data_IF_385629777717
#
_entry.id   IF_385629777717
#
_cell.length_a   1.000
_cell.length_b   1.000
_cell.length_c   1.000
_cell.angle_alpha   90.00
_cell.angle_beta   90.00
_cell.angle_gamma   90.00
#
_symmetry.space_group_name_H-M   'P 1'
#
loop_
_entity.id
_entity.type
_entity.pdbx_description
1 polymer ?
#
# COMPACT_ATOMS: atom_id res chain seq x y z
N UNK A 1 -19.66 16.11 -32.58
CA UNK A 1 -19.01 15.16 -33.54
C UNK A 1 -19.31 13.65 -32.56
N UNK A 2 -20.29 12.73 -32.94
CA UNK A 2 -20.19 11.76 -32.22
C UNK A 2 -20.28 10.43 -33.66
N UNK A 3 -18.92 9.78 -33.74
CA UNK A 3 -18.73 8.84 -34.61
C UNK A 3 -17.36 7.90 -34.50
N UNK A 4 -17.30 7.37 -33.77
CA UNK A 4 -15.90 7.24 -33.54
C UNK A 4 -16.15 5.97 -32.91
N UNK A 5 -15.25 4.65 -32.67
CA UNK A 5 -14.79 3.41 -31.73
C UNK A 5 -13.37 3.38 -30.90
N UNK A 6 -13.72 3.67 -29.78
CA UNK A 6 -12.45 3.65 -28.93
C UNK A 6 -11.80 2.96 -28.67
N UNK A 7 -11.18 2.07 -28.80
CA UNK A 7 -10.20 0.91 -28.42
C UNK A 7 -9.31 1.38 -27.23
N UNK A 8 -9.58 0.80 -26.22
CA UNK A 8 -8.09 0.46 -24.98
C UNK A 8 -7.96 -0.74 -24.99
N UNK A 9 -6.66 -1.00 -25.15
CA UNK A 9 -5.78 -2.34 -25.24
C UNK A 9 -5.33 -1.89 -23.56
N UNK A 10 -5.48 -3.07 -22.58
CA UNK A 10 -4.60 -3.44 -21.55
C UNK A 10 -3.74 -4.44 -21.67
N UNK A 11 -2.84 -4.35 -21.64
CA UNK A 11 -1.35 -5.79 -21.71
C UNK A 11 -1.17 -6.36 -20.43
N UNK A 12 -1.86 -7.35 -19.83
CA UNK A 12 -2.04 -8.03 -19.01
C UNK A 12 -0.30 -8.59 -18.85
N UNK A 13 0.66 -8.97 -18.04
CA UNK A 13 1.86 -9.19 -17.85
C UNK A 13 1.95 -10.56 -17.49
N UNK A 14 1.93 -11.70 -18.11
CA UNK A 14 1.12 -12.97 -17.55
C UNK A 14 2.36 -13.58 -16.65
N UNK A 15 3.31 -13.26 -16.80
CA UNK A 15 4.88 -13.89 -15.41
C UNK A 15 5.52 -13.02 -15.16
N UNK A 16 5.13 -12.21 -14.46
CA UNK A 16 6.11 -11.34 -13.22
C UNK A 16 6.21 -12.13 -12.13
N UNK A 17 6.93 -13.11 -11.81
CA UNK A 17 7.06 -13.35 -10.20
C UNK A 17 6.47 -12.38 -9.81
N UNK A 18 6.30 -13.05 -8.19
CA UNK A 18 6.12 -11.86 -6.98
C UNK A 18 7.21 -11.51 -6.59
N UNK A 19 7.00 -9.91 -6.64
CA UNK A 19 8.45 -9.12 -6.39
C UNK A 19 8.53 -8.87 -4.84
N UNK A 20 10.09 -8.85 -4.29
CA UNK A 20 10.35 -8.74 -2.90
C UNK A 20 9.49 -7.59 -2.74
N UNK A 21 9.20 -7.66 -1.50
CA UNK A 21 8.30 -6.33 -1.04
C UNK A 21 9.33 -4.91 -0.35
N UNK A 22 10.42 -5.25 -0.04
CA UNK A 22 11.92 -3.98 -0.02
C UNK A 22 11.81 -4.00 -1.80
N UNK A 23 12.51 -4.60 -2.75
CA UNK A 23 12.35 -4.53 -4.30
C UNK A 23 10.91 -3.53 -4.47
N UNK A 24 10.17 -3.29 -3.72
CA UNK A 24 8.98 -2.99 -3.85
C UNK A 24 8.96 -1.34 -3.40
N UNK A 25 9.85 -1.01 -2.54
CA UNK A 25 10.50 0.03 -1.90
C UNK A 25 10.00 0.17 -0.33
N UNK A 26 9.15 -1.05 0.19
CA UNK A 26 9.24 -0.96 1.92
C UNK A 26 10.70 -0.69 2.42
N UNK A 27 10.21 0.05 3.23
CA UNK A 27 11.77 0.00 4.06
C UNK A 27 12.30 -1.43 4.76
N UNK A 28 14.08 -1.43 4.28
CA UNK A 28 14.48 -2.42 4.64
C UNK A 28 15.35 -2.64 5.76
N UNK A 29 13.70 -3.13 6.73
CA UNK A 29 13.82 -3.10 8.22
C UNK A 29 12.67 -4.13 8.69
N UNK A 30 13.66 -5.63 8.48
CA UNK A 30 12.74 -6.40 9.23
C UNK A 30 11.80 -6.77 10.47
N UNK A 31 11.98 -5.95 11.29
CA UNK A 31 11.06 -5.82 12.60
C UNK A 31 10.40 -4.61 12.10
N UNK A 32 10.24 -3.68 11.48
CA UNK A 32 9.07 -2.75 10.76
C UNK A 32 8.43 -3.46 9.87
N UNK A 33 8.79 -4.26 8.88
CA UNK A 33 8.10 -5.80 7.94
C UNK A 33 7.17 -6.34 8.62
N UNK A 34 7.88 -6.92 9.48
CA UNK A 34 6.98 -8.29 10.77
C UNK A 34 6.21 -7.37 11.76
N UNK A 35 6.50 -6.46 12.39
CA UNK A 35 5.76 -5.43 13.27
C UNK A 35 4.34 -4.68 12.58
N UNK A 36 4.52 -5.03 10.98
CA UNK A 36 3.75 -4.58 10.05
C UNK A 36 2.41 -5.83 9.33
N UNK A 37 3.20 -6.45 9.35
CA UNK A 37 2.46 -7.88 8.04
C UNK A 37 2.13 -9.13 9.15
N UNK A 38 3.20 -9.33 9.98
CA UNK A 38 2.79 -10.74 10.64
C UNK A 38 2.39 -10.94 11.79
N UNK A 39 0.67 -10.40 11.40
CA UNK A 39 -0.04 -10.30 12.34
C UNK A 39 -1.39 -12.00 12.06
N UNK A 40 -2.14 -11.70 12.88
CA UNK A 40 -2.95 -12.84 13.09
C UNK A 40 -4.49 -11.73 13.64
N UNK A 41 -5.44 -12.81 13.22
CA UNK A 41 -7.02 -12.30 13.71
C UNK A 41 -7.33 -10.73 13.70
N UNK A 42 -7.38 -10.17 12.46
CA UNK A 42 -7.57 -8.89 12.18
C UNK A 42 -7.33 -8.86 10.44
N UNK A 43 -7.46 -7.39 10.06
CA UNK A 43 -7.58 -6.42 9.23
C UNK A 43 -6.65 -6.08 8.98
N UNK A 44 -5.69 -6.15 7.50
CA UNK A 44 -4.84 -5.27 6.76
C UNK A 44 -5.52 -4.66 5.67
N UNK A 45 -5.37 -3.11 5.98
CA UNK A 45 -6.08 -3.00 4.38
C UNK A 45 -4.55 -1.53 3.87
N UNK A 46 -5.03 -2.25 2.32
CA UNK A 46 -3.75 -0.71 1.48
C UNK A 46 -5.06 0.01 0.70
N UNK A 47 -4.78 1.14 1.14
CA UNK A 47 -5.16 2.27 0.58
C UNK A 47 -4.17 3.00 -0.20
N UNK A 48 -5.27 2.82 -1.65
CA UNK A 48 -4.25 3.64 -2.68
C UNK A 48 -5.51 3.67 -3.98
N UNK A 49 -5.50 5.03 -4.66
CA UNK A 49 -5.87 5.15 -5.65
C UNK A 49 -5.46 3.72 -6.97
N UNK A 50 -6.84 3.51 -7.75
CA UNK A 50 -6.45 2.97 -9.13
C UNK A 50 -4.93 2.90 -9.65
N UNK A 51 -3.64 2.29 -10.34
CA UNK A 51 -2.93 1.86 -11.03
C UNK A 51 -1.80 2.71 -9.57
N UNK A 52 -2.12 2.83 -8.59
CA UNK A 52 -0.73 2.36 -7.73
C UNK A 52 -0.25 0.97 -7.24
N UNK A 53 -0.22 0.17 -7.75
CA UNK A 53 0.21 -1.31 -7.74
C UNK A 53 -0.30 -1.91 -6.16
N UNK A 54 -1.33 -1.56 -5.69
CA UNK A 54 -2.19 -2.20 -4.49
C UNK A 54 -1.81 -3.68 -4.81
N UNK A 55 -2.42 -4.72 -5.36
CA UNK A 55 -2.61 -6.11 -6.17
C UNK A 55 -1.10 -6.41 -6.06
N UNK A 56 0.16 -5.69 -6.37
CA UNK A 56 1.12 -6.13 -6.53
C UNK A 56 1.73 -6.43 -5.18
N UNK A 57 1.28 -5.18 -3.74
CA UNK A 57 1.81 -5.19 -2.72
C UNK A 57 1.28 -6.18 -2.12
N UNK A 58 0.10 -6.62 -2.26
CA UNK A 58 -0.75 -7.50 -1.55
C UNK A 58 -0.36 -8.93 -1.45
N UNK A 59 0.34 -9.08 -2.79
CA UNK A 59 0.81 -10.45 -3.10
C UNK A 59 2.32 -10.35 -2.63
N UNK A 60 3.27 -9.23 -2.45
CA UNK A 60 4.94 -9.30 -1.69
C UNK A 60 4.47 -9.26 -0.67
N UNK A 61 3.07 -9.12 0.64
CA UNK A 61 3.04 -9.48 1.69
C UNK A 61 2.68 -10.61 1.84
N UNK A 62 2.10 -11.49 0.97
CA UNK A 62 1.52 -12.74 1.01
C UNK A 62 2.34 -13.81 0.91
N UNK A 63 3.24 -13.54 -0.29
CA UNK A 63 4.42 -14.05 -0.45
C UNK A 63 5.82 -13.96 1.19
N UNK A 64 5.73 -12.76 1.18
CA UNK A 64 6.26 -12.77 2.68
C UNK A 64 5.36 -13.82 4.04
N UNK A 65 4.64 -13.94 4.01
CA UNK A 65 3.73 -14.61 5.18
C UNK A 65 3.39 -16.09 4.33
N UNK A 66 3.83 -16.38 3.43
CA UNK A 66 3.25 -17.45 2.66
C UNK A 66 4.83 -18.72 3.36
N UNK A 67 3.78 -19.71 4.11
CA UNK A 67 4.17 -20.94 4.78
C UNK A 67 3.57 -22.60 4.45
N UNK A 68 4.07 -23.22 3.90
CA UNK A 68 3.44 -24.24 3.66
C UNK A 68 2.15 -25.12 3.81
N UNK A 69 2.12 -24.82 5.86
CA UNK A 69 1.58 -25.23 6.79
C UNK A 69 0.11 -24.15 7.16
N UNK A 70 0.43 -22.87 5.86
CA UNK A 70 -0.81 -21.96 6.30
C UNK A 70 -1.51 -21.79 4.86
N UNK A 71 -2.87 -22.03 4.94
CA UNK A 71 -3.89 -22.22 4.00
C UNK A 71 -4.47 -20.73 3.11
N UNK A 72 -4.12 -20.51 2.16
CA UNK A 72 -4.42 -19.13 1.63
C UNK A 72 -5.17 -18.77 0.74
N UNK A 73 -6.39 -18.41 1.13
CA UNK A 73 -7.30 -18.38 0.15
C UNK A 73 -8.03 -16.45 -0.67
N UNK A 74 -7.73 -16.81 -1.96
CA UNK A 74 -7.84 -15.06 -2.66
C UNK A 74 -9.15 -15.08 -3.08
N UNK A 75 -10.23 -13.88 -3.11
CA UNK A 75 -11.27 -13.32 -4.16
C UNK A 75 -10.83 -12.07 -4.53
N UNK A 76 -10.92 -12.00 -5.68
CA UNK A 76 -10.28 -11.52 -7.01
C UNK A 76 -11.15 -10.99 -8.13
N UNK A 77 -10.95 -9.85 -8.79
CA UNK A 77 -11.94 -9.14 -9.70
C UNK A 77 -11.43 -8.38 -10.78
N UNK A 78 -10.46 -9.02 -12.06
CA UNK A 78 -10.13 -10.74 -11.85
C UNK A 78 -8.59 -11.16 -11.18
N UNK A 79 -8.41 -12.13 -11.22
CA UNK A 79 -7.02 -12.49 -10.44
C UNK A 79 -5.83 -12.18 -11.74
N UNK A 80 -5.16 -11.54 -11.36
CA UNK A 80 -3.78 -10.99 -12.05
C UNK A 80 -2.75 -11.13 -12.10
N UNK A 81 -2.17 -12.01 -10.91
CA UNK A 81 -1.50 -13.03 -10.82
C UNK A 81 -1.61 -14.39 -10.33
N UNK A 82 -1.07 -15.16 -11.03
CA UNK A 82 -1.29 -16.80 -10.90
C UNK A 82 -0.46 -17.11 -9.90
N UNK A 83 -0.50 -17.84 -8.75
CA UNK A 83 -0.13 -18.55 -7.79
C UNK A 83 0.24 -20.04 -7.35
N UNK A 84 1.05 -20.73 -7.09
CA UNK A 84 0.76 -21.85 -7.24
C UNK A 84 0.87 -22.26 -5.65
N UNK A 85 0.32 -23.20 -5.29
CA UNK A 85 -0.93 -23.37 -3.85
C UNK A 85 -1.23 -22.27 -3.39
N UNK A 86 -1.95 -21.52 -3.78
CA UNK A 86 -3.09 -20.49 -3.44
C UNK A 86 -4.28 -20.70 -3.81
N UNK A 87 -5.24 -20.50 -3.28
CA UNK A 87 -6.56 -21.09 -3.98
C UNK A 87 -7.36 -19.97 -4.39
N UNK A 88 -7.37 -19.65 -5.51
CA UNK A 88 -8.21 -18.22 -6.01
C UNK A 88 -8.68 -18.43 -6.75
N UNK A 89 -9.94 -17.50 -6.22
CA UNK A 89 -11.53 -17.26 -6.25
C UNK A 89 -11.08 -15.94 -7.25
N UNK A 90 -11.83 -16.27 -8.62
CA UNK A 90 -12.31 -14.84 -9.32
C UNK A 90 -14.19 -14.73 -9.56
N UNK A 91 -14.13 -13.47 -9.61
CA UNK A 91 -15.59 -12.76 -9.31
C UNK A 91 -15.87 -13.24 -10.78
N UNK A 92 -17.17 -13.38 -10.38
CA UNK A 92 -17.94 -13.70 -12.08
C UNK A 92 -18.95 -13.29 -12.04
N UNK A 93 -20.20 -12.76 -12.80
CA UNK A 93 -21.60 -12.87 -12.93
C UNK A 93 -22.61 -13.44 -11.57
N UNK A 94 -22.45 -14.28 -11.25
CA UNK A 94 -23.02 -15.00 -10.08
C UNK A 94 -22.27 -15.17 -9.06
N UNK A 95 -21.14 -14.38 -8.81
CA UNK A 95 -20.70 -14.33 -7.62
C UNK A 95 -20.57 -12.98 -7.05
N UNK A 96 -20.20 -12.61 -5.65
CA UNK A 96 -19.66 -11.16 -5.22
C UNK A 96 -18.65 -11.37 -4.02
N UNK A 97 -18.27 -10.36 -3.83
CA UNK A 97 -17.18 -10.19 -3.10
C UNK A 97 -17.92 -10.94 -1.89
N UNK A 98 -18.96 -10.45 -1.16
CA UNK A 98 -19.25 -10.73 -0.06
C UNK A 98 -19.79 -12.33 0.08
N UNK A 99 -20.18 -12.97 -1.21
CA UNK A 99 -20.71 -14.53 -0.89
C UNK A 99 -19.87 -15.46 -1.15
N UNK A 100 -18.74 -14.86 -1.95
CA UNK A 100 -17.22 -15.87 -1.91
C UNK A 100 -17.05 -15.60 -0.76
N UNK A 101 -16.42 -14.39 0.14
CA UNK A 101 -15.93 -14.17 1.49
C UNK A 101 -16.67 -15.28 2.53
N UNK A 102 -18.19 -15.18 2.17
CA UNK A 102 -18.77 -16.77 3.53
C UNK A 102 -18.60 -18.06 2.77
N UNK A 103 -18.61 -18.24 1.67
CA UNK A 103 -17.91 -19.39 1.30
C UNK A 103 -16.54 -19.93 1.44
N UNK A 104 -15.37 -19.01 1.72
CA UNK A 104 -14.05 -19.13 2.01
C UNK A 104 -14.14 -19.53 3.36
N UNK A 105 -14.67 -18.95 4.19
CA UNK A 105 -14.70 -18.67 5.95
C UNK A 105 -15.61 -20.12 6.39
N UNK A 106 -15.44 -21.28 5.51
CA UNK A 106 -16.01 -22.63 5.57
C UNK A 106 -15.37 -23.98 4.84
N UNK A 107 -14.22 -23.08 4.30
CA UNK A 107 -12.48 -23.93 3.82
C UNK A 107 -11.59 -23.89 4.91
N UNK A 108 -11.55 -23.68 5.86
CA UNK A 108 -10.69 -23.69 6.87
C UNK A 108 -9.28 -22.84 6.51
N UNK A 109 -9.51 -21.35 6.46
CA UNK A 109 -8.24 -20.21 5.43
C UNK A 109 -7.64 -19.96 6.89
N UNK A 110 -6.64 -19.63 7.06
CA UNK A 110 -5.79 -18.66 7.04
C UNK A 110 -5.51 -17.16 7.22
N UNK A 111 -5.02 -17.19 6.16
CA UNK A 111 -5.00 -15.83 5.48
C UNK A 111 -6.22 -15.73 3.99
N UNK A 112 -6.95 -14.64 4.28
CA UNK A 112 -7.90 -14.37 3.17
C UNK A 112 -7.81 -12.98 2.68
N UNK A 113 -7.54 -13.24 1.29
CA UNK A 113 -7.46 -11.98 0.62
C UNK A 113 -8.42 -11.45 0.05
N UNK A 114 -9.31 -10.54 0.24
CA UNK A 114 -10.15 -9.96 -0.19
C UNK A 114 -9.95 -8.48 -1.61
N UNK A 115 -9.83 -8.72 -2.79
CA UNK A 115 -9.49 -7.90 -3.62
C UNK A 115 -9.35 -6.62 -3.53
N UNK A 116 -11.02 -5.92 -3.00
CA UNK A 116 -11.44 -5.04 -2.35
C UNK A 116 -12.52 -5.03 -1.33
N UNK A 117 -12.46 -3.73 -0.69
CA UNK A 117 -13.71 -3.43 0.21
C UNK A 117 -14.49 -2.61 -0.75
N UNK A 118 -15.58 -2.96 -1.34
CA UNK A 118 -16.17 -2.00 -2.03
C UNK A 118 -17.45 -1.34 -1.18
N UNK A 119 -18.26 -2.26 -0.13
CA UNK A 119 -19.71 -1.55 0.28
C UNK A 119 -19.28 -2.65 1.48
N UNK A 120 -20.32 -2.00 2.35
CA UNK A 120 -20.63 -2.17 4.14
C UNK A 120 -20.85 -3.87 4.37
N UNK A 121 -21.73 -4.73 3.47
CA UNK A 121 -21.15 -6.04 3.71
C UNK A 121 -19.98 -6.82 3.31
N UNK A 122 -19.29 -6.99 2.39
CA UNK A 122 -18.43 -6.89 2.44
C UNK A 122 -16.89 -6.53 3.12
N UNK A 123 -17.24 -5.24 3.85
CA UNK A 123 -16.88 -4.93 5.10
C UNK A 123 -17.57 -5.54 6.32
N UNK A 124 -18.31 -5.48 6.24
CA UNK A 124 -18.70 -5.92 8.02
C UNK A 124 -18.35 -7.92 7.99
N UNK A 125 -18.36 -8.25 7.00
CA UNK A 125 -18.13 -9.95 6.90
C UNK A 125 -16.33 -10.08 6.82
N UNK A 126 -15.47 -9.07 6.22
CA UNK A 126 -14.16 -8.89 6.16
C UNK A 126 -13.64 -8.40 7.62
N UNK A 127 -14.25 -7.79 8.76
CA UNK A 127 -14.11 -7.50 9.98
C UNK A 127 -14.47 -8.44 10.70
N UNK A 128 -15.65 -9.25 11.18
CA UNK A 128 -15.74 -10.91 11.32
C UNK A 128 -15.00 -11.79 11.24
N UNK A 129 -14.38 -11.57 9.86
CA UNK A 129 -13.58 -12.76 9.65
C UNK A 129 -12.12 -12.74 10.26
N UNK A 130 -11.54 -11.57 10.64
CA UNK A 130 -10.74 -10.80 11.23
C UNK A 130 -10.59 -11.25 12.71
N UNK A 131 -12.11 -10.93 12.84
CA UNK A 131 -12.59 -11.35 14.39
C UNK A 131 -12.56 -12.80 15.10
N UNK A 132 -12.69 -13.79 14.13
CA UNK A 132 -13.22 -15.05 14.28
C UNK A 132 -11.90 -16.02 13.66
N UNK A 133 -10.55 -15.60 14.07
CA UNK A 133 -9.51 -16.39 13.92
C UNK A 133 -8.48 -16.02 12.61
N UNK A 134 -8.84 -15.31 11.71
CA UNK A 134 -8.46 -14.78 10.07
C UNK A 134 -7.47 -13.93 10.21
N UNK A 135 -6.29 -13.87 9.39
CA UNK A 135 -6.36 -12.70 8.58
C UNK A 135 -6.53 -12.02 7.47
N UNK A 136 -7.05 -11.15 7.75
CA UNK A 136 -7.35 -10.60 6.02
C UNK A 136 -6.81 -9.59 5.56
N UNK A 137 -6.24 -10.07 4.53
CA UNK A 137 -5.81 -8.74 3.36
C UNK A 137 -6.39 -7.63 2.67
N UNK A 138 -6.85 -7.08 2.50
CA UNK A 138 -7.31 -5.87 1.90
C UNK A 138 -7.02 -4.96 1.04
N UNK A 139 -7.90 -4.21 0.22
CA UNK A 139 -7.55 -2.80 -0.37
C UNK A 139 -9.23 -2.07 -0.41
N UNK A 140 -8.49 -0.73 -0.37
CA UNK A 140 -9.66 0.33 -0.16
C UNK A 140 -9.50 1.56 -1.29
N UNK A 141 -10.51 2.13 -1.94
CA UNK A 141 -9.72 3.57 -2.48
C UNK A 141 -9.99 5.04 -1.79
N UNK A 142 -8.76 4.87 -0.79
CA UNK A 142 -8.51 5.95 -0.05
C UNK A 142 -7.11 6.70 -0.61
N UNK A 143 -6.83 8.28 0.26
CA UNK A 143 -5.77 8.86 -0.61
C UNK A 143 -4.46 8.73 1.13
N UNK A 144 -4.93 8.00 2.05
CA UNK A 144 -3.96 8.31 2.83
C UNK A 144 -4.21 7.04 4.06
N UNK A 145 -3.37 6.21 5.10
CA UNK A 145 -4.06 5.38 5.65
C UNK A 145 -4.48 5.49 6.76
N UNK A 146 -4.72 6.98 7.16
CA UNK A 146 -5.49 7.46 8.07
C UNK A 146 -6.51 7.05 8.23
N UNK A 147 -7.16 7.47 6.94
CA UNK A 147 -8.49 7.77 6.11
C UNK A 147 -8.71 6.82 6.36
N UNK A 148 -8.04 5.28 5.73
CA UNK A 148 -8.69 4.28 5.91
C UNK A 148 -9.66 3.97 7.04
N UNK A 149 -9.22 4.69 8.06
CA UNK A 149 -10.09 4.92 9.55
C UNK A 149 -11.57 5.57 9.23
N UNK A 150 -11.91 6.61 8.61
CA UNK A 150 -12.61 7.62 8.12
C UNK A 150 -13.48 6.67 7.09
N UNK A 151 -13.07 5.81 6.16
CA UNK A 151 -13.53 5.69 5.30
C UNK A 151 -14.40 4.04 5.39
N UNK A 152 -14.18 3.35 6.47
CA UNK A 152 -14.74 2.18 7.38
C UNK A 152 -15.77 2.75 7.85
N UNK A 153 -15.51 3.96 8.60
CA UNK A 153 -16.56 4.78 9.47
C UNK A 153 -18.05 5.19 8.83
N UNK A 154 -17.51 5.94 7.74
CA UNK A 154 -18.39 6.48 6.51
C UNK A 154 -19.31 4.87 5.72
N UNK A 155 -18.54 3.65 5.42
CA UNK A 155 -19.43 2.57 4.96
C UNK A 155 -20.01 2.11 6.23
N UNK A 156 -20.21 2.14 7.25
CA UNK A 156 -21.12 1.78 8.55
C UNK A 156 -20.55 0.94 9.49
N UNK A 157 -18.93 0.64 9.54
CA UNK A 157 -18.53 -0.11 9.71
C UNK A 157 -18.44 0.50 11.32
N UNK A 158 -18.62 0.12 12.70
CA UNK A 158 -18.80 0.78 14.16
C UNK A 158 -17.41 0.86 14.66
N UNK A 159 -16.84 2.21 15.26
CA UNK A 159 -15.58 2.19 16.08
C UNK A 159 -15.19 1.21 16.61
N UNK A 160 -16.09 0.35 17.56
CA UNK A 160 -15.53 -1.14 18.18
C UNK A 160 -14.65 -2.06 17.24
N UNK A 161 -15.64 -2.27 15.88
CA UNK A 161 -14.99 -3.36 15.33
C UNK A 161 -14.04 -2.88 14.35
N UNK A 162 -13.57 -1.44 13.85
CA UNK A 162 -12.53 -0.87 13.67
C UNK A 162 -11.31 -0.98 14.14
N UNK A 163 -11.80 -1.13 15.56
CA UNK A 163 -10.38 -0.22 16.68
C UNK A 163 -10.20 -1.96 17.41
N UNK A 164 -10.88 -3.03 17.12
CA UNK A 164 -10.82 -4.40 17.53
C UNK A 164 -10.15 -5.02 16.48
N UNK A 165 -9.93 -4.77 15.12
CA UNK A 165 -10.24 -6.00 14.37
C UNK A 165 -8.80 -5.47 13.03
N UNK A 166 -9.01 -4.21 12.91
CA UNK A 166 -7.72 -3.22 11.84
C UNK A 166 -6.91 -3.29 12.57
N UNK A 167 -5.56 -4.42 12.18
CA UNK A 167 -4.46 -3.70 12.74
C UNK A 167 -3.22 -3.40 11.81
N UNK A 168 -3.83 -2.77 10.61
CA UNK A 168 -2.40 -1.86 9.94
C UNK A 168 -3.07 -1.22 9.20
N UNK A 169 -2.97 0.30 8.17
CA UNK A 169 -3.38 0.09 7.27
C UNK A 169 -2.30 0.91 6.48
N UNK A 170 -2.16 0.77 5.58
CA UNK A 170 -1.29 1.50 4.61
C UNK A 170 -1.70 2.09 3.47
N UNK A 171 -1.04 3.16 2.71
CA UNK A 171 -0.78 3.90 2.27
C UNK A 171 0.00 4.04 0.80
N UNK A 172 -0.39 3.84 -0.26
CA UNK A 172 0.89 3.47 -1.57
C UNK A 172 0.92 4.58 -2.25
N UNK A 173 1.76 5.02 -2.89
CA UNK A 173 2.10 6.04 -4.11
C UNK A 173 3.40 5.12 -5.09
N UNK A 174 3.20 5.14 -6.51
CA UNK A 174 3.97 4.95 -7.13
C UNK A 174 4.92 5.97 -7.75
N UNK A 175 6.35 6.19 -7.65
CA UNK A 175 7.25 7.15 -7.92
C UNK A 175 7.68 6.66 -9.17
N UNK A 176 8.44 7.42 -10.12
CA UNK A 176 8.95 6.97 -11.36
C UNK A 176 10.88 6.74 -10.74
N UNK A 177 11.42 5.60 -10.87
CA UNK A 177 12.50 5.05 -10.50
C UNK A 177 13.58 6.20 -11.56
N UNK A 178 15.00 6.46 -11.28
CA UNK A 178 15.67 7.22 -12.12
C UNK A 178 16.37 5.83 -13.10
N UNK A 179 16.48 6.66 -14.07
CA UNK A 179 17.04 5.56 -15.73
C UNK A 179 18.57 5.91 -14.82
N UNK A 180 18.91 4.35 -15.00
CA UNK A 180 20.05 3.73 -14.62
C UNK A 180 21.07 4.14 -16.20
N UNK A 181 20.67 4.20 -16.90
CA UNK A 181 21.11 4.45 -18.17
C UNK A 181 21.82 5.76 -18.57
N UNK A 182 21.37 6.93 -18.02
CA UNK A 182 21.30 8.27 -18.68
C UNK A 182 21.39 9.19 -17.13
N UNK A 183 21.09 8.70 -16.26
CA UNK A 183 21.36 9.52 -14.61
C UNK A 183 22.58 9.64 -14.72
N UNK A 184 22.73 11.54 -14.07
CA UNK A 184 23.94 11.99 -13.62
C UNK A 184 23.86 12.40 -12.61
N UNK A 185 25.23 11.99 -11.87
CA UNK A 185 24.83 12.63 -10.53
C UNK A 185 25.08 14.20 -10.27
N UNK A 186 25.01 14.89 -9.54
CA UNK A 186 24.96 16.04 -8.88
C UNK A 186 25.11 16.67 -7.86
N UNK A 187 24.84 17.75 -7.57
CA UNK A 187 24.67 18.20 -5.93
C UNK A 187 23.21 18.76 -6.21
N UNK A 188 22.74 18.62 -4.61
CA UNK A 188 20.79 19.13 -4.25
C UNK A 188 21.38 20.84 -4.76
N UNK A 189 20.34 21.10 -5.61
CA UNK A 189 20.61 23.08 -5.26
C UNK A 189 20.14 23.22 -4.39
N UNK A 190 20.26 24.62 -3.80
CA UNK A 190 19.52 25.37 -2.57
C UNK A 190 18.41 25.28 -2.18
N UNK A 191 17.50 25.52 -3.26
CA UNK A 191 15.89 25.38 -3.92
C UNK A 191 15.51 23.74 -3.48
N UNK A 192 16.19 22.56 -3.82
CA UNK A 192 16.00 21.15 -3.58
C UNK A 192 16.08 21.26 -1.87
N UNK A 193 17.35 21.74 -1.19
CA UNK A 193 17.58 20.96 0.09
C UNK A 193 16.64 22.12 0.92
N UNK A 194 16.02 23.73 0.12
CA UNK A 194 14.83 24.07 1.30
C UNK A 194 13.77 23.22 1.20
N UNK A 195 13.17 22.61 0.41
CA UNK A 195 12.17 22.15 0.15
C UNK A 195 12.36 20.49 0.84
N UNK A 196 13.44 20.04 0.85
CA UNK A 196 13.68 18.74 1.92
C UNK A 196 13.87 19.66 3.21
N UNK A 197 14.21 20.38 3.48
CA UNK A 197 14.34 21.18 5.43
C UNK A 197 12.72 21.15 5.24
N UNK A 198 12.05 22.12 4.41
CA UNK A 198 11.06 22.31 4.96
C UNK A 198 9.61 21.44 5.25
N UNK A 199 10.24 20.06 4.29
CA UNK A 199 9.28 18.79 4.61
C UNK A 199 10.09 18.32 5.87
N UNK A 200 11.46 18.15 6.12
CA UNK A 200 11.78 17.74 7.60
C UNK A 200 10.89 18.19 8.41
N UNK A 201 10.96 19.26 8.87
CA UNK A 201 10.44 20.37 10.08
C UNK A 201 9.16 20.41 10.01
N UNK A 202 7.99 20.25 8.73
CA UNK A 202 6.47 20.51 8.94
C UNK A 202 6.50 18.91 9.91
N UNK A 203 7.35 17.82 9.37
CA UNK A 203 7.25 16.37 10.05
C UNK A 203 7.65 15.65 11.12
N UNK A 204 8.45 17.03 11.82
CA UNK A 204 9.68 16.60 12.61
C UNK A 204 10.62 15.32 12.20
N UNK A 205 11.19 15.49 11.15
CA UNK A 205 11.76 14.32 10.74
C UNK A 205 13.23 14.92 10.08
N UNK A 206 14.14 14.51 10.77
CA UNK A 206 15.95 15.39 10.39
C UNK A 206 16.00 14.34 8.96
N UNK A 207 16.55 15.05 7.80
CA UNK A 207 16.88 14.66 6.84
C UNK A 207 18.57 15.02 6.99
N UNK A 208 19.64 14.15 6.95
CA UNK A 208 20.70 14.24 6.71
C UNK A 208 20.93 14.00 5.27
N UNK A 209 21.25 15.85 4.72
CA UNK A 209 22.14 15.92 3.43
C UNK A 209 23.47 15.81 2.83
N UNK A 210 24.16 15.52 4.24
CA UNK A 210 25.69 15.67 4.46
C UNK A 210 26.00 14.04 3.52
N UNK A 211 27.13 14.83 2.30
CA UNK A 211 27.31 13.74 1.41
C UNK A 211 26.40 12.95 0.69
N UNK A 212 25.06 13.22 0.30
CA UNK A 212 24.09 12.92 -0.20
C UNK A 212 24.16 13.80 -1.69
N UNK A 213 23.66 12.86 -2.43
CA UNK A 213 24.04 13.48 -4.02
C UNK A 213 22.51 13.31 -4.86
N UNK A 214 22.09 13.93 -5.73
CA UNK A 214 21.04 14.00 -6.47
C UNK A 214 21.14 13.21 -7.87
N UNK A 215 20.54 13.43 -8.50
CA UNK A 215 20.52 13.16 -10.23
C UNK A 215 19.82 13.53 -10.95
N UNK A 216 20.08 14.32 -12.25
CA UNK A 216 19.86 14.88 -13.60
C UNK A 216 19.23 13.98 -13.96
N UNK A 217 17.99 14.06 -15.07
CA UNK A 217 17.03 13.02 -15.53
C UNK A 217 17.40 13.41 -17.00
N UNK A 218 18.60 13.01 -18.07
CA UNK A 218 19.07 13.38 -18.86
C UNK A 218 17.91 12.85 -20.13
N UNK A 219 17.59 11.70 -20.17
CA UNK A 219 16.65 10.71 -21.25
C UNK A 219 17.85 9.65 -22.15
N UNK A 220 17.42 8.94 -22.37
CA UNK A 220 18.08 8.40 -23.26
C UNK A 220 17.05 7.07 -24.14
N UNK A 221 17.34 6.55 -25.16
CA UNK A 221 16.77 5.44 -26.01
C UNK A 221 16.37 4.41 -24.57
N UNK A 222 16.59 3.69 -23.41
CA UNK A 222 16.15 3.18 -22.81
C UNK A 222 15.09 3.10 -22.08
N UNK A 223 15.07 4.32 -22.00
CA UNK A 223 13.69 5.24 -20.95
C UNK A 223 12.92 6.14 -21.66
N UNK A 224 13.02 5.51 -23.31
CA UNK A 224 12.34 6.98 -24.14
C UNK A 224 12.08 8.03 -23.87
N UNK A 225 13.47 8.66 -23.77
CA UNK A 225 13.76 9.87 -23.35
C UNK A 225 13.15 10.24 -22.31
N UNK A 226 12.22 9.96 -20.91
CA UNK A 226 11.91 10.32 -20.52
C UNK A 226 12.53 10.63 -19.14
N UNK A 227 14.08 10.07 -19.28
CA UNK A 227 14.97 10.24 -18.07
C UNK A 227 14.45 8.80 -16.61
N UNK A 228 13.48 8.58 -16.47
CA UNK A 228 12.59 7.45 -15.89
C UNK A 228 12.78 6.27 -16.64
N UNK A 229 12.73 4.70 -15.64
CA UNK A 229 13.16 3.59 -16.01
C UNK A 229 12.65 2.41 -14.79
N UNK A 230 11.07 2.48 -14.96
CA UNK A 230 10.01 1.60 -14.29
C UNK A 230 10.11 2.51 -12.90
N UNK A 231 9.06 1.64 -11.68
CA UNK A 231 8.49 2.72 -10.59
C UNK A 231 8.81 2.35 -9.42
N UNK A 232 9.10 2.56 -8.30
CA UNK A 232 8.90 2.37 -6.87
C UNK A 232 7.87 3.04 -5.92
N UNK A 233 7.23 2.37 -5.16
CA UNK A 233 6.20 2.70 -4.16
C UNK A 233 7.02 3.38 -2.83
N UNK A 234 6.60 4.51 -2.78
CA UNK A 234 6.52 5.19 -1.24
C UNK A 234 5.65 4.78 -0.40
N UNK A 235 5.81 4.47 0.71
CA UNK A 235 4.82 3.64 1.45
C UNK A 235 4.34 4.86 3.02
N UNK A 236 3.51 4.64 3.83
CA UNK A 236 2.96 5.54 4.74
C UNK A 236 2.18 3.87 5.67
N UNK A 237 2.71 3.61 6.32
CA UNK A 237 2.03 2.84 7.04
C UNK A 237 1.71 2.84 8.60
N UNK A 238 0.23 3.05 8.91
CA UNK A 238 0.20 2.86 10.08
C UNK A 238 -0.13 1.66 10.88
N UNK A 239 0.08 1.18 11.93
CA UNK A 239 -0.10 0.23 12.68
C UNK A 239 -1.03 0.88 14.17
N UNK A 240 -2.43 0.26 14.31
CA UNK A 240 -3.04 0.19 14.90
C UNK A 240 -2.83 -0.06 16.21
N UNK A 241 -1.73 0.78 17.15
CA UNK A 241 -1.71 0.40 18.79
C UNK A 241 -2.72 0.71 19.69
N UNK A 242 -2.78 0.43 20.96
CA UNK A 242 -3.54 0.92 22.19
C UNK A 242 -3.79 2.36 22.27
N UNK A 243 -3.43 3.05 21.97
CA UNK A 243 -3.73 4.84 21.72
C UNK A 243 -4.17 4.89 20.88
N UNK A 244 -3.31 4.43 19.49
CA UNK A 244 -4.62 4.97 18.57
C UNK A 244 -5.99 4.00 18.13
N UNK A 245 -6.09 2.85 18.56
CA UNK A 245 -7.32 2.07 19.22
C UNK A 245 -8.39 3.10 19.90
N UNK A 246 -7.44 3.47 21.31
CA UNK A 246 -8.62 4.33 21.99
C UNK A 246 -9.01 5.46 21.13
N UNK A 247 -8.30 6.04 20.38
CA UNK A 247 -8.65 7.06 19.71
C UNK A 247 -9.58 7.15 18.27
N UNK A 248 -9.90 5.88 18.05
CA UNK A 248 -10.49 5.46 17.26
C UNK A 248 -12.09 4.98 17.76
N UNK A 249 -12.05 4.51 18.63
CA UNK A 249 -13.20 4.39 19.38
C UNK A 249 -13.59 5.44 20.46
N UNK A 250 -12.88 6.57 20.02
CA UNK A 250 -13.33 7.89 20.90
C UNK A 250 -13.93 8.89 19.74
N UNK A 251 -14.17 8.00 18.84
CA UNK A 251 -14.55 9.08 17.67
C UNK A 251 -13.43 10.44 16.84
N UNK A 252 -12.18 10.27 17.71
CA UNK A 252 -11.16 10.96 17.49
C UNK A 252 -10.92 11.50 15.66
N UNK A 253 -10.71 12.73 15.05
CA UNK A 253 -10.72 13.22 13.87
C UNK A 253 -9.33 12.82 13.57
N UNK A 254 -9.21 12.39 12.01
CA UNK A 254 -7.84 12.03 11.42
C UNK A 254 -6.97 13.57 11.62
N UNK A 255 -6.92 14.13 11.97
CA UNK A 255 -5.95 15.21 12.55
C UNK A 255 -5.47 14.62 13.82
N UNK A 256 -6.54 14.63 14.65
CA UNK A 256 -5.80 14.24 16.01
C UNK A 256 -5.40 12.50 16.25
N UNK A 257 -5.59 11.68 15.21
CA UNK A 257 -5.22 10.03 15.05
C UNK A 257 -3.86 10.40 14.43
N UNK A 258 -3.92 11.31 13.45
CA UNK A 258 -2.14 11.75 13.22
C UNK A 258 -1.25 12.32 14.21
N UNK A 259 -1.82 13.03 14.89
CA UNK A 259 -0.95 13.82 15.92
C UNK A 259 -0.21 12.42 16.99
N UNK A 260 -1.26 11.57 17.49
CA UNK A 260 -1.10 10.78 18.16
C UNK A 260 0.41 9.17 17.18
N UNK A 261 -0.09 9.28 15.82
CA UNK A 261 0.76 8.64 15.60
C UNK A 261 1.83 8.98 15.28
N UNK A 262 2.06 10.42 15.02
CA UNK A 262 3.66 10.88 14.48
C UNK A 262 4.21 10.85 15.60
N UNK A 263 3.49 10.70 16.95
CA UNK A 263 4.77 10.52 17.97
C UNK A 263 5.27 9.27 18.39
N UNK A 264 5.00 8.22 17.41
CA UNK A 264 5.21 6.92 16.94
C UNK A 264 6.46 6.52 15.76
N UNK A 265 6.44 5.70 15.37
CA UNK A 265 7.07 5.13 13.76
C UNK A 265 6.30 4.91 12.53
N UNK A 266 5.15 6.21 12.81
CA UNK A 266 4.64 6.63 11.77
C UNK A 266 5.25 7.49 10.92
N UNK A 267 5.33 6.86 9.42
CA UNK A 267 5.56 8.28 8.61
C UNK A 267 4.88 8.73 7.48
N UNK A 268 4.40 9.52 7.04
CA UNK A 268 3.73 10.18 5.98
C UNK A 268 4.30 9.64 4.87
N UNK A 269 3.26 9.53 3.64
CA UNK A 269 4.18 9.04 2.60
C UNK A 269 4.92 10.39 2.01
N UNK A 270 5.24 11.13 2.11
CA UNK A 270 6.17 12.39 1.56
C UNK A 270 7.23 12.31 2.58
N UNK A 271 7.45 12.27 3.73
CA UNK A 271 8.48 11.85 4.26
C UNK A 271 9.13 10.43 3.60
N UNK A 272 8.59 9.33 3.38
CA UNK A 272 9.04 8.24 2.88
C UNK A 272 9.66 8.28 1.58
N UNK A 273 8.63 9.18 0.39
CA UNK A 273 9.18 9.53 -1.13
C UNK A 273 10.56 10.53 -0.81
N UNK A 274 10.83 11.23 0.45
CA UNK A 274 12.10 12.17 0.61
C UNK A 274 13.08 11.12 0.66
N UNK A 275 12.85 10.14 1.78
CA UNK A 275 14.11 9.32 1.66
C UNK A 275 14.45 8.78 0.65
N UNK A 276 13.25 8.49 -0.79
CA UNK A 276 13.62 7.83 -1.65
C UNK A 276 14.69 8.78 -2.50
N UNK A 277 14.34 9.86 -2.54
CA UNK A 277 15.10 10.90 -3.00
C UNK A 277 16.85 10.90 -2.76
N UNK A 278 16.68 10.99 -0.68
CA UNK A 278 18.53 10.48 -0.39
C UNK A 278 18.57 9.46 -1.09
N UNK A 279 18.34 8.88 -1.32
CA UNK A 279 18.74 7.33 -1.60
C UNK A 279 18.71 6.94 -2.92
N UNK A 280 18.22 8.04 -3.65
CA UNK A 280 18.85 8.11 -5.30
C UNK A 280 18.00 7.08 -5.96
N UNK A 281 16.88 7.03 -5.54
CA UNK A 281 15.92 5.67 -6.37
C UNK A 281 15.08 6.94 -7.42
N UNK A 282 15.00 8.42 -6.81
CA UNK A 282 13.77 8.90 -7.67
C UNK A 282 14.25 10.79 -7.15
N UNK A 283 13.87 11.30 -7.82
CA UNK A 283 14.21 13.06 -7.91
C UNK A 283 13.03 13.53 -7.15
N UNK A 284 12.96 15.34 -6.69
CA UNK A 284 12.45 15.64 -6.05
C UNK A 284 11.32 16.78 -7.84
N UNK A 285 11.72 16.19 -8.84
CA UNK A 285 11.25 16.93 -9.99
C UNK A 285 10.12 16.01 -10.22
N UNK A 286 9.27 17.03 -10.35
CA UNK A 286 7.59 17.01 -10.34
C UNK A 286 7.84 15.65 -11.47
N UNK A 287 6.45 14.51 -11.29
CA UNK A 287 6.02 14.37 -12.53
C UNK A 287 4.93 14.77 -13.00
N UNK A 288 4.73 15.23 -14.64
CA UNK A 288 4.41 15.89 -14.91
C UNK A 288 2.93 14.73 -15.43
#
# INVERSE_FOLDING_TARGET
MYTGEKIVLRLLKKNKGIQDIFDLGFPRDEEILKNSFDKRNSITVIAAPTGEGKTTTLYSILDYLNRPEINVTTIEDPVEIRVEGINQIEIDENTSFASSLRTVLRQDPDIILVGEIRDLETAEIAMQSGQTGHYVLSTIHTIDAIEVVTRLRKMGISNYDIASTLATSVSQRLVRRICPHCSKERDYTEEEKKIITDIGEKYNTKFDLTKKKTFDTCGCDKCNYTGFLGRIAAFEVLNLDDEIKQAVMEEKSTIEIRKIAMTKNYRPLVVDAVKKVLDGYTTLRRSK
#
